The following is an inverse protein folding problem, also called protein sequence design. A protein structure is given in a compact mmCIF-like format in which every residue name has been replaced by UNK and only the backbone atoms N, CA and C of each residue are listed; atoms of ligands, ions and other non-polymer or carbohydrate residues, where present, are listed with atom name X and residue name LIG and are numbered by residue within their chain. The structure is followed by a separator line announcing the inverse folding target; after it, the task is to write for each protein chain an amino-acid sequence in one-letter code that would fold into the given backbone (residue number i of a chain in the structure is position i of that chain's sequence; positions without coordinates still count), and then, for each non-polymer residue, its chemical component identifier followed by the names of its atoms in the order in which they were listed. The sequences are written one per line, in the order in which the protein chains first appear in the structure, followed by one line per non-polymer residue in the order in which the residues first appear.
data_IF_479021951457
#
_entry.id   IF_479021951457
#
_cell.length_a   1.000
_cell.length_b   1.000
_cell.length_c   1.000
_cell.angle_alpha   90.00
_cell.angle_beta   90.00
_cell.angle_gamma   90.00
#
_symmetry.space_group_name_H-M   'P 1'
#
loop_
_entity.id
_entity.type
_entity.pdbx_description
1 polymer ?
#
# COMPACT_ATOMS: atom_id res chain seq x y z
N UNK A 1 -26.51 -57.99 -2.14
CA UNK A 1 -27.11 -56.34 -1.94
C UNK A 1 -25.91 -55.67 -2.82
N UNK A 2 -25.97 -55.15 -3.83
CA UNK A 2 -25.83 -53.78 -4.32
C UNK A 2 -24.77 -53.39 -4.52
N UNK A 3 -24.68 -53.18 -5.97
CA UNK A 3 -23.40 -52.99 -6.46
C UNK A 3 -23.83 -51.38 -7.01
N UNK A 4 -22.76 -50.28 -6.69
CA UNK A 4 -23.19 -48.85 -6.79
C UNK A 4 -22.98 -48.35 -8.26
N UNK A 5 -23.41 -48.04 -9.01
CA UNK A 5 -23.09 -47.67 -10.48
C UNK A 5 -22.57 -46.47 -10.59
N UNK A 6 -21.69 -46.60 -11.51
CA UNK A 6 -21.19 -45.55 -12.15
C UNK A 6 -22.08 -43.92 -12.92
N UNK A 7 -22.04 -42.54 -12.38
CA UNK A 7 -22.53 -41.93 -13.26
C UNK A 7 -21.28 -41.43 -13.86
N UNK A 8 -21.93 -41.44 -15.18
CA UNK A 8 -20.96 -40.24 -15.81
C UNK A 8 -21.70 -39.23 -15.94
N UNK A 9 -20.65 -38.10 -15.73
CA UNK A 9 -20.89 -36.32 -15.62
C UNK A 9 -20.43 -36.48 -17.16
N UNK A 10 -20.84 -36.24 -18.18
CA UNK A 10 -20.96 -35.11 -19.48
C UNK A 10 -20.17 -33.97 -19.29
N UNK A 11 -19.04 -33.86 -18.67
CA UNK A 11 -18.26 -32.71 -19.17
C UNK A 11 -17.99 -32.15 -20.15
N UNK A 12 -18.75 -31.13 -20.88
CA UNK A 12 -18.28 -30.40 -22.06
C UNK A 12 -16.89 -29.77 -22.02
N UNK A 13 -16.18 -30.76 -22.84
CA UNK A 13 -15.18 -30.26 -23.15
C UNK A 13 -14.72 -29.02 -23.69
N UNK A 14 -14.20 -27.98 -23.44
CA UNK A 14 -14.13 -26.80 -24.01
C UNK A 14 -13.04 -26.87 -25.74
N UNK A 15 -13.93 -26.08 -26.90
CA UNK A 15 -13.67 -26.40 -28.17
C UNK A 15 -12.20 -26.31 -28.01
N UNK A 16 -11.37 -26.99 -28.77
CA UNK A 16 -10.09 -27.06 -29.46
C UNK A 16 -9.59 -25.82 -29.66
N UNK A 17 -8.42 -25.21 -29.36
CA UNK A 17 -7.73 -24.09 -30.05
C UNK A 17 -7.84 -23.99 -31.34
N UNK A 18 -8.82 -24.20 -32.11
CA UNK A 18 -8.76 -24.63 -33.52
C UNK A 18 -9.58 -24.12 -34.23
N UNK A 19 -9.94 -22.43 -34.16
CA UNK A 19 -10.47 -21.72 -35.60
C UNK A 19 -11.25 -20.82 -34.80
N UNK A 20 -10.19 -19.37 -34.68
CA UNK A 20 -10.74 -17.70 -34.74
C UNK A 20 -11.33 -17.52 -36.19
N UNK A 21 -12.62 -18.04 -36.00
CA UNK A 21 -13.61 -17.29 -37.04
C UNK A 21 -15.00 -17.13 -36.04
N UNK A 22 -15.07 -16.30 -35.41
CA UNK A 22 -16.56 -15.51 -34.87
C UNK A 22 -16.98 -15.15 -36.13
N UNK A 23 -18.16 -16.33 -36.40
CA UNK A 23 -19.17 -16.47 -37.50
C UNK A 23 -19.99 -15.54 -37.05
N UNK A 24 -19.85 -14.46 -37.63
CA UNK A 24 -20.94 -13.04 -36.43
C UNK A 24 -22.38 -13.19 -38.04
N UNK A 25 -22.45 -14.26 -38.34
CA UNK A 25 -23.49 -14.58 -39.84
C UNK A 25 -25.03 -15.25 -38.78
N UNK A 26 -24.84 -15.67 -37.59
CA UNK A 26 -25.68 -15.93 -36.44
C UNK A 26 -25.76 -14.62 -35.43
N UNK A 27 -25.34 -13.70 -35.71
CA UNK A 27 -25.44 -12.14 -34.51
C UNK A 27 -26.61 -11.92 -35.02
N UNK A 28 -27.85 -11.60 -33.81
CA UNK A 28 -29.34 -10.70 -34.22
C UNK A 28 -29.29 -9.79 -34.11
N UNK A 29 -28.24 -8.52 -35.28
CA UNK A 29 -28.16 -7.18 -35.21
C UNK A 29 -29.64 -6.66 -35.49
N UNK A 30 -31.22 -7.17 -35.93
CA UNK A 30 -32.19 -6.73 -35.66
C UNK A 30 -32.32 -6.37 -33.71
N UNK A 31 -32.19 -7.00 -32.98
CA UNK A 31 -32.21 -6.63 -31.67
C UNK A 31 -31.46 -5.69 -31.02
N UNK A 32 -30.39 -5.31 -31.83
CA UNK A 32 -29.29 -4.13 -31.26
C UNK A 32 -29.25 -2.89 -32.49
N UNK A 33 -30.38 -2.22 -33.30
CA UNK A 33 -30.47 -1.12 -33.84
C UNK A 33 -29.72 -0.01 -33.31
N UNK A 34 -28.69 0.42 -34.64
CA UNK A 34 -27.50 1.56 -34.26
C UNK A 34 -26.12 0.87 -33.16
N UNK A 35 -26.37 -0.46 -33.27
CA UNK A 35 -24.85 -0.89 -33.06
C UNK A 35 -24.21 -1.39 -34.26
N UNK A 36 -22.72 -1.06 -34.19
CA UNK A 36 -21.82 -2.31 -34.79
C UNK A 36 -20.71 -3.01 -33.90
N UNK A 37 -20.24 -4.02 -34.99
CA UNK A 37 -18.93 -4.65 -34.33
C UNK A 37 -18.10 -3.67 -33.69
N UNK A 38 -17.33 -4.01 -32.68
CA UNK A 38 -16.38 -2.95 -31.69
C UNK A 38 -15.06 -2.99 -32.87
N UNK A 39 -14.10 -1.68 -32.91
CA UNK A 39 -13.35 -1.61 -33.65
C UNK A 39 -12.24 -2.23 -32.72
N UNK A 40 -12.07 -2.39 -31.23
CA UNK A 40 -11.34 -2.66 -30.28
C UNK A 40 -11.28 -3.92 -30.01
N UNK A 41 -12.09 -4.83 -30.80
CA UNK A 41 -12.09 -6.38 -30.47
C UNK A 41 -11.16 -7.09 -30.26
N UNK A 42 -9.85 -6.90 -30.30
CA UNK A 42 -8.68 -7.76 -30.23
C UNK A 42 -8.09 -6.95 -28.68
N UNK A 43 -8.94 -5.85 -27.98
CA UNK A 43 -7.98 -5.28 -26.88
C UNK A 43 -8.36 -6.12 -25.95
N UNK A 44 -9.31 -6.32 -25.52
CA UNK A 44 -10.16 -6.69 -24.19
C UNK A 44 -9.40 -8.01 -22.84
N UNK A 45 -8.71 -8.13 -22.31
CA UNK A 45 -8.24 -8.39 -21.30
C UNK A 45 -8.48 -9.57 -20.50
N UNK A 46 -10.03 -9.78 -20.52
CA UNK A 46 -10.92 -10.20 -19.62
C UNK A 46 -11.46 -11.87 -20.18
N UNK A 47 -11.73 -12.59 -19.20
CA UNK A 47 -11.91 -13.98 -19.69
C UNK A 47 -13.29 -14.35 -20.95
N UNK A 48 -14.54 -13.14 -20.19
CA UNK A 48 -15.36 -13.38 -20.65
C UNK A 48 -15.72 -13.00 -21.73
N UNK A 49 -14.80 -12.37 -22.90
CA UNK A 49 -14.97 -12.10 -24.08
C UNK A 49 -14.40 -13.23 -24.87
N UNK A 50 -14.45 -14.25 -24.55
CA UNK A 50 -14.01 -15.58 -25.12
C UNK A 50 -15.61 -16.43 -25.42
N UNK A 51 -16.52 -15.51 -24.80
CA UNK A 51 -18.20 -16.10 -24.78
C UNK A 51 -19.22 -14.95 -24.53
N UNK A 52 -18.63 -13.46 -25.44
CA UNK A 52 -18.91 -12.42 -25.88
C UNK A 52 -18.88 -11.99 -27.24
N UNK A 53 -20.03 -11.64 -27.82
CA UNK A 53 -19.98 -10.21 -29.20
C UNK A 53 -19.65 -9.14 -28.38
N UNK A 54 -18.92 -8.33 -29.03
CA UNK A 54 -18.43 -7.22 -28.57
C UNK A 54 -19.04 -6.11 -29.28
N UNK A 55 -19.71 -5.21 -29.54
CA UNK A 55 -20.63 -4.34 -29.95
C UNK A 55 -20.55 -3.21 -29.18
N UNK A 56 -20.08 -2.21 -30.16
CA UNK A 56 -20.18 -0.85 -30.04
C UNK A 56 -21.83 0.60 -30.92
N UNK A 57 -21.72 1.67 -29.92
CA UNK A 57 -22.98 2.44 -31.00
C UNK A 57 -22.21 3.12 -31.65
N UNK A 58 -22.45 3.25 -33.15
CA UNK A 58 -22.13 4.13 -33.87
C UNK A 58 -22.13 5.35 -34.01
N UNK A 59 -22.72 6.02 -32.78
CA UNK A 59 -23.08 7.32 -32.47
C UNK A 59 -22.18 8.12 -31.03
N UNK A 60 -21.84 6.68 -30.33
CA UNK A 60 -21.24 7.02 -29.23
C UNK A 60 -20.27 5.76 -28.75
N UNK A 61 -19.35 5.92 -28.87
CA UNK A 61 -18.09 4.96 -28.44
C UNK A 61 -18.13 4.64 -27.21
N UNK A 62 -18.47 5.57 -26.27
CA UNK A 62 -18.74 5.18 -24.89
C UNK A 62 -19.60 4.01 -24.41
N UNK A 63 -20.49 3.96 -24.86
CA UNK A 63 -21.63 2.84 -25.24
C UNK A 63 -21.40 1.74 -25.93
N UNK A 64 -20.41 0.88 -25.22
CA UNK A 64 -20.11 -0.16 -25.96
C UNK A 64 -20.52 -1.61 -25.00
N UNK A 65 -21.05 -2.89 -25.48
CA UNK A 65 -21.76 -3.56 -24.73
C UNK A 65 -21.20 -5.20 -25.37
N UNK A 66 -21.71 -5.93 -24.14
CA UNK A 66 -20.74 -7.20 -24.31
C UNK A 66 -22.40 -7.95 -24.50
N UNK A 67 -22.43 -9.23 -25.14
CA UNK A 67 -23.77 -10.02 -25.56
C UNK A 67 -22.93 -11.30 -25.51
N UNK A 68 -23.77 -12.08 -24.77
CA UNK A 68 -23.72 -13.57 -24.79
C UNK A 68 -23.77 -14.47 -26.22
N UNK A 69 -22.52 -15.24 -26.19
CA UNK A 69 -22.89 -16.01 -27.68
C UNK A 69 -23.88 -17.56 -27.65
N UNK A 70 -23.35 -18.03 -26.21
CA UNK A 70 -24.47 -19.15 -25.47
C UNK A 70 -26.17 -18.98 -25.50
N UNK A 71 -26.04 -17.70 -25.80
CA UNK A 71 -27.60 -17.36 -25.57
C UNK A 71 -27.83 -16.99 -27.02
N UNK A 72 -27.17 -16.30 -27.97
CA UNK A 72 -27.30 -16.33 -29.90
C UNK A 72 -27.18 -17.37 -30.37
N UNK A 73 -26.50 -18.81 -30.11
CA UNK A 73 -26.14 -19.72 -30.67
C UNK A 73 -27.61 -20.41 -30.40
N UNK A 74 -28.12 -20.70 -29.14
CA UNK A 74 -29.11 -21.07 -28.46
C UNK A 74 -30.84 -20.63 -29.21
N UNK A 75 -30.28 -19.83 -30.12
CA UNK A 75 -31.72 -18.42 -30.12
C UNK A 75 -32.71 -18.25 -29.70
N UNK A 76 -31.92 -17.65 -28.15
CA UNK A 76 -33.29 -17.19 -27.21
C UNK A 76 -33.32 -15.43 -27.74
N UNK A 77 -34.98 -15.48 -27.46
CA UNK A 77 -35.59 -14.42 -28.03
C UNK A 77 -35.22 -13.13 -28.07
N UNK A 78 -34.24 -12.94 -26.70
CA UNK A 78 -33.65 -11.90 -25.95
C UNK A 78 -32.44 -12.31 -25.00
N UNK A 79 -30.67 -12.04 -26.21
CA UNK A 79 -29.51 -12.55 -25.57
C UNK A 79 -29.31 -11.38 -24.39
N UNK A 80 -28.70 -12.22 -23.98
CA UNK A 80 -28.28 -11.35 -22.61
C UNK A 80 -27.14 -10.42 -22.90
N UNK A 81 -26.89 -9.21 -22.53
CA UNK A 81 -25.94 -8.18 -22.54
C UNK A 81 -25.76 -7.10 -21.64
N UNK A 82 -24.85 -6.51 -21.54
CA UNK A 82 -24.16 -6.14 -20.23
C UNK A 82 -23.39 -4.86 -20.47
N UNK A 83 -23.38 -3.89 -20.13
CA UNK A 83 -22.44 -3.09 -20.51
C UNK A 83 -21.10 -3.12 -20.15
N UNK A 84 -20.39 -2.84 -21.39
CA UNK A 84 -18.59 -3.37 -21.42
C UNK A 84 -17.43 -2.75 -20.28
N UNK A 85 -18.38 -1.90 -20.00
CA UNK A 85 -18.14 -0.94 -17.73
C UNK A 85 -17.43 -1.72 -17.42
N UNK A 86 -18.94 -2.95 -16.82
CA UNK A 86 -18.20 -3.86 -15.36
C UNK A 86 -18.27 -5.31 -16.10
N UNK A 87 -17.22 -5.93 -15.99
CA UNK A 87 -17.14 -7.72 -16.11
C UNK A 87 -18.41 -8.57 -15.38
N UNK A 88 -18.79 -7.88 -14.37
CA UNK A 88 -19.10 -8.66 -13.43
C UNK A 88 -20.61 -9.23 -13.70
N UNK A 89 -21.35 -8.97 -14.05
CA UNK A 89 -22.95 -8.87 -14.93
C UNK A 89 -23.06 -10.04 -15.96
N UNK A 90 -21.87 -10.05 -16.87
CA UNK A 90 -21.54 -11.21 -17.95
C UNK A 90 -21.00 -12.47 -17.11
N UNK A 91 -20.81 -12.20 -15.79
CA UNK A 91 -19.84 -13.54 -15.93
C UNK A 91 -21.04 -14.30 -14.76
N UNK A 92 -21.47 -13.31 -13.98
CA UNK A 92 -23.00 -14.05 -13.34
C UNK A 92 -23.70 -14.45 -14.24
N UNK A 93 -23.96 -13.80 -15.30
CA UNK A 93 -25.15 -14.54 -16.78
C UNK A 93 -24.41 -15.74 -17.17
N UNK A 94 -23.42 -16.14 -17.49
CA UNK A 94 -22.55 -17.22 -17.57
C UNK A 94 -22.54 -18.42 -16.95
N UNK A 95 -22.20 -18.14 -15.63
CA UNK A 95 -22.48 -18.92 -14.60
C UNK A 95 -24.26 -19.17 -14.17
N UNK A 96 -24.97 -18.51 -14.00
CA UNK A 96 -26.55 -19.02 -13.74
C UNK A 96 -27.02 -19.68 -14.90
N UNK A 97 -27.03 -19.25 -16.21
CA UNK A 97 -27.97 -19.56 -17.10
C UNK A 97 -27.04 -20.94 -18.35
N UNK A 98 -25.69 -20.81 -18.26
CA UNK A 98 -24.99 -21.32 -18.72
C UNK A 98 -23.84 -22.44 -17.62
N UNK A 99 -23.44 -22.28 -16.67
CA UNK A 99 -22.95 -23.44 -16.53
C UNK A 99 -21.31 -22.66 -16.47
N UNK A 100 -21.22 -21.46 -17.20
CA UNK A 100 -20.08 -21.67 -17.50
C UNK A 100 -18.91 -20.79 -16.54
N UNK A 101 -17.97 -21.14 -16.26
CA UNK A 101 -16.57 -20.27 -15.51
C UNK A 101 -15.20 -20.32 -15.63
N UNK A 102 -14.73 -19.22 -15.33
CA UNK A 102 -13.36 -19.02 -15.40
C UNK A 102 -12.43 -20.48 -15.99
N UNK A 103 -11.88 -20.30 -17.08
CA UNK A 103 -11.31 -21.54 -17.36
C UNK A 103 -9.73 -21.99 -16.38
N UNK A 104 -9.05 -20.32 -16.13
CA UNK A 104 -8.09 -20.78 -15.41
C UNK A 104 -7.93 -21.25 -13.94
N UNK A 105 -9.41 -21.66 -13.08
CA UNK A 105 -9.34 -22.04 -12.28
C UNK A 105 -9.14 -21.03 -10.93
N UNK A 106 -8.51 -20.00 -11.43
CA UNK A 106 -8.25 -18.76 -10.32
C UNK A 106 -9.65 -18.06 -9.42
N UNK A 107 -10.54 -18.20 -9.86
CA UNK A 107 -11.59 -17.61 -9.17
C UNK A 107 -12.81 -18.20 -9.16
N UNK A 108 -13.33 -18.50 -7.55
CA UNK A 108 -14.34 -18.85 -7.16
C UNK A 108 -15.92 -18.67 -7.83
N UNK A 109 -16.38 -19.46 -7.77
CA UNK A 109 -17.42 -19.07 -8.79
C UNK A 109 -17.91 -17.92 -8.40
N UNK A 110 -18.87 -16.76 -8.54
CA UNK A 110 -19.72 -15.61 -8.27
C UNK A 110 -20.69 -16.38 -7.29
N UNK A 111 -20.33 -15.82 -5.77
CA UNK A 111 -21.40 -16.70 -4.65
C UNK A 111 -22.69 -15.35 -5.37
N UNK A 112 -24.06 -16.11 -5.39
CA UNK A 112 -24.92 -15.16 -5.30
C UNK A 112 -24.76 -13.97 -4.51
N UNK A 113 -25.24 -12.84 -5.54
CA UNK A 113 -24.82 -11.13 -4.62
C UNK A 113 -25.72 -11.33 -3.19
N UNK A 114 -24.29 -10.87 -2.47
CA UNK A 114 -24.96 -10.76 -0.81
C UNK A 114 -26.08 -9.83 -1.24
N UNK A 115 -27.11 -10.77 -0.59
CA UNK A 115 -28.23 -9.94 -0.95
C UNK A 115 -28.10 -8.59 -0.09
N UNK A 116 -28.40 -7.57 -0.84
CA UNK A 116 -28.44 -6.20 -0.32
C UNK A 116 -29.09 -6.43 1.38
N UNK A 117 -27.91 -6.48 2.54
CA UNK A 117 -28.29 -6.40 3.67
C UNK A 117 -29.81 -5.07 3.62
N UNK A 118 -30.99 -5.71 3.54
CA UNK A 118 -32.07 -4.62 3.82
C UNK A 118 -31.74 -2.93 4.28
N UNK A 119 -31.25 -2.22 3.89
CA UNK A 119 -30.71 -0.78 4.32
C UNK A 119 -32.34 -0.56 5.41
N UNK A 120 -32.14 -0.68 6.89
CA UNK A 120 -33.50 -0.40 7.20
C UNK A 120 -34.15 0.57 7.01
N UNK A 121 -34.59 0.84 6.09
CA UNK A 121 -34.92 1.77 5.92
C UNK A 121 -35.50 2.78 7.00
N UNK A 122 -35.85 4.56 7.01
CA UNK A 122 -35.98 4.64 8.36
C UNK A 122 -37.47 4.54 8.54
N UNK A 123 -38.35 4.53 7.66
CA UNK A 123 -39.41 4.02 7.83
C UNK A 123 -39.39 2.90 8.55
N UNK A 124 -39.38 1.43 7.99
CA UNK A 124 -39.05 0.55 8.41
C UNK A 124 -38.91 0.75 10.16
N UNK A 125 -37.46 1.10 10.37
CA UNK A 125 -37.22 1.07 11.67
C UNK A 125 -38.20 2.23 12.99
N UNK A 126 -38.73 3.44 12.07
CA UNK A 126 -39.62 3.86 12.98
C UNK A 126 -40.99 3.22 12.76
N UNK A 127 -41.04 2.34 12.01
CA UNK A 127 -42.33 1.55 11.83
C UNK A 127 -43.27 2.26 11.44
N UNK A 128 -42.97 3.34 10.57
CA UNK A 128 -43.89 3.99 9.43
C UNK A 128 -44.21 2.90 8.40
N UNK A 129 -45.60 3.44 8.14
CA UNK A 129 -46.14 2.97 6.83
C UNK A 129 -45.99 3.66 5.39
N UNK A 130 -44.91 3.75 4.94
CA UNK A 130 -44.65 4.48 3.75
C UNK A 130 -45.49 4.46 2.78
N UNK A 131 -46.75 3.70 2.87
CA UNK A 131 -48.30 3.81 1.55
C UNK A 131 -48.69 4.98 2.31
N UNK A 132 -49.07 5.37 3.18
CA UNK A 132 -49.86 6.31 3.79
C UNK A 132 -49.09 8.07 3.83
N UNK A 133 -49.59 8.89 2.65
CA UNK A 133 -48.99 10.29 2.69
C UNK A 133 -48.49 11.34 3.97
N UNK A 134 -49.40 10.83 4.77
CA UNK A 134 -48.78 11.62 6.58
C UNK A 134 -47.69 10.88 7.28
N UNK A 135 -47.85 9.70 7.23
CA UNK A 135 -47.00 8.79 7.62
C UNK A 135 -45.35 8.92 6.42
N UNK A 136 -45.54 8.83 5.38
CA UNK A 136 -44.65 8.73 4.18
C UNK A 136 -43.72 10.83 4.46
N UNK A 137 -44.78 11.83 4.66
CA UNK A 137 -44.27 12.73 4.82
C UNK A 137 -43.48 12.90 5.75
N UNK A 138 -43.87 12.32 7.32
CA UNK A 138 -43.39 12.06 8.64
C UNK A 138 -41.72 11.75 8.11
N UNK A 139 -41.80 10.56 7.89
CA UNK A 139 -40.15 10.06 7.35
C UNK A 139 -39.45 10.88 6.06
N UNK A 140 -39.96 11.28 5.54
CA UNK A 140 -39.44 12.35 4.24
C UNK A 140 -38.46 13.09 5.28
N UNK A 141 -39.44 14.01 6.10
CA UNK A 141 -38.61 15.23 7.17
C UNK A 141 -38.12 14.63 7.89
N UNK A 142 -38.03 13.45 8.46
CA UNK A 142 -36.75 12.94 9.33
C UNK A 142 -35.36 12.96 8.19
N UNK A 143 -35.75 12.20 6.88
CA UNK A 143 -34.28 11.90 6.49
C UNK A 143 -34.00 13.27 5.92
N UNK A 144 -34.49 13.98 5.76
CA UNK A 144 -34.56 15.83 5.22
C UNK A 144 -33.60 16.75 6.40
N UNK A 145 -34.12 16.13 7.96
CA UNK A 145 -33.31 16.77 8.86
C UNK A 145 -31.72 16.50 9.16
N UNK A 146 -31.12 15.22 8.50
CA UNK A 146 -30.13 14.74 9.28
C UNK A 146 -29.02 14.86 7.73
N UNK A 147 -28.16 15.69 7.68
CA UNK A 147 -26.74 16.17 7.54
C UNK A 147 -25.46 15.35 7.63
N UNK A 148 -25.37 14.82 6.29
CA UNK A 148 -23.80 13.73 7.07
C UNK A 148 -22.88 14.53 7.34
N UNK A 149 -22.68 15.90 6.76
CA UNK A 149 -21.30 16.64 6.60
C UNK A 149 -21.48 17.41 8.00
N UNK A 150 -22.46 17.60 8.13
CA UNK A 150 -22.86 19.04 9.69
C UNK A 150 -22.67 17.83 11.15
N UNK A 151 -23.15 16.25 10.56
CA UNK A 151 -22.92 15.35 11.87
C UNK A 151 -21.58 15.12 11.82
N UNK A 152 -20.33 14.76 10.86
CA UNK A 152 -19.48 14.64 11.02
C UNK A 152 -18.05 16.14 11.02
N UNK A 153 -18.68 17.15 11.13
CA UNK A 153 -18.14 18.30 11.40
C UNK A 153 -18.35 18.31 13.02
N UNK A 154 -19.34 18.40 13.47
CA UNK A 154 -20.12 18.56 14.82
C UNK A 154 -18.70 17.45 15.77
N UNK A 155 -18.82 16.04 15.01
CA UNK A 155 -17.71 15.05 15.82
C UNK A 155 -16.09 15.52 15.81
N UNK A 156 -16.07 16.34 14.77
CA UNK A 156 -14.90 16.86 14.52
C UNK A 156 -14.42 17.83 15.60
N UNK A 157 -15.27 18.68 15.73
CA UNK A 157 -15.50 19.88 17.02
C UNK A 157 -15.59 19.47 18.28
N UNK A 158 -16.21 18.54 18.56
CA UNK A 158 -16.12 18.17 19.68
C UNK A 158 -14.80 17.48 20.09
N UNK A 159 -14.17 16.71 19.06
CA UNK A 159 -12.65 16.18 19.28
C UNK A 159 -11.96 16.75 19.88
N UNK A 160 -11.26 17.76 18.49
CA UNK A 160 -10.81 19.30 18.78
C UNK A 160 -10.74 19.87 20.56
N UNK A 161 -12.21 20.71 20.28
CA UNK A 161 -12.45 21.20 21.61
C UNK A 161 -12.55 20.38 22.96
N UNK A 162 -12.49 19.04 23.17
CA UNK A 162 -12.13 18.23 24.34
C UNK A 162 -11.09 17.81 24.45
N UNK A 163 -10.51 17.96 23.55
CA UNK A 163 -8.61 17.39 23.45
C UNK A 163 -8.75 16.15 23.66
N UNK A 164 -9.57 15.36 22.79
CA UNK A 164 -9.60 14.01 23.04
C UNK A 164 -8.97 12.96 21.85
N UNK A 165 -8.75 12.11 21.94
CA UNK A 165 -8.20 11.05 20.84
C UNK A 165 -8.63 10.86 19.73
N UNK A 166 -8.25 10.89 18.79
CA UNK A 166 -8.82 11.32 17.13
C UNK A 166 -9.48 9.57 17.16
N UNK A 167 -8.74 8.70 17.88
CA UNK A 167 -9.40 7.05 17.81
C UNK A 167 -10.65 7.26 19.22
N UNK A 168 -11.22 8.03 19.39
CA UNK A 168 -12.48 7.97 20.23
C UNK A 168 -13.72 8.08 19.00
N UNK A 169 -13.61 8.62 18.24
CA UNK A 169 -14.33 8.48 16.74
C UNK A 169 -15.19 7.38 17.25
N UNK A 170 -13.60 6.26 17.04
CA UNK A 170 -13.95 4.58 16.39
C UNK A 170 -14.78 3.91 17.86
N UNK A 171 -14.76 4.57 19.17
CA UNK A 171 -14.96 4.11 20.20
C UNK A 171 -16.56 3.45 19.87
N UNK A 172 -16.63 1.75 20.20
CA UNK A 172 -17.79 1.09 19.82
C UNK A 172 -19.23 1.64 20.62
N UNK A 173 -18.69 2.01 21.70
CA UNK A 173 -20.24 2.22 22.93
C UNK A 173 -20.57 3.92 22.66
N UNK A 174 -19.67 4.73 21.99
CA UNK A 174 -20.05 5.85 21.28
C UNK A 174 -20.69 6.04 20.03
N UNK A 175 -20.02 4.87 19.17
CA UNK A 175 -20.71 5.03 18.06
C UNK A 175 -22.25 4.37 18.33
N UNK A 176 -22.33 3.23 19.01
CA UNK A 176 -23.28 2.70 19.76
C UNK A 176 -24.59 3.68 20.48
N UNK A 177 -24.10 4.72 20.70
CA UNK A 177 -24.86 6.01 21.39
C UNK A 177 -25.87 7.03 20.20
N UNK A 178 -24.49 6.92 19.54
CA UNK A 178 -25.09 8.02 17.84
C UNK A 178 -26.00 7.10 17.26
N UNK A 179 -25.81 5.86 16.94
CA UNK A 179 -26.85 5.00 16.33
C UNK A 179 -28.36 4.86 16.90
N UNK A 180 -28.13 5.01 18.54
CA UNK A 180 -29.60 4.86 19.01
C UNK A 180 -30.33 6.35 19.23
N UNK A 181 -29.38 7.45 19.19
CA UNK A 181 -30.08 8.97 18.87
C UNK A 181 -30.54 9.28 18.02
N UNK A 182 -29.73 8.50 16.59
CA UNK A 182 -29.89 8.66 15.56
C UNK A 182 -29.77 7.25 14.72
N UNK A 183 -30.49 6.64 14.18
CA UNK A 183 -29.88 5.51 13.61
C UNK A 183 -29.51 6.01 11.35
N UNK A 184 -29.44 7.26 11.35
CA UNK A 184 -29.01 7.09 10.20
C UNK A 184 -27.84 7.26 10.21
N UNK A 185 -27.46 7.84 11.23
CA UNK A 185 -25.62 7.76 11.44
C UNK A 185 -25.34 6.45 11.13
N UNK A 186 -25.96 5.33 11.01
CA UNK A 186 -25.00 3.73 10.69
C UNK A 186 -25.45 3.93 9.18
N UNK A 187 -26.67 3.97 8.33
CA UNK A 187 -27.43 3.70 7.46
C UNK A 187 -26.50 4.20 6.12
N UNK A 188 -26.54 6.13 6.58
CA UNK A 188 -25.75 7.05 6.02
C UNK A 188 -23.91 6.85 5.49
N UNK A 189 -23.38 6.17 6.70
CA UNK A 189 -21.83 5.55 6.91
C UNK A 189 -21.52 6.59 7.57
N UNK A 190 -21.95 7.52 8.56
CA UNK A 190 -21.81 8.85 9.00
C UNK A 190 -20.44 8.74 9.97
N UNK A 191 -19.78 7.52 10.55
CA UNK A 191 -19.18 7.38 11.21
C UNK A 191 -17.82 7.62 10.81
N UNK A 192 -17.34 8.22 11.25
CA UNK A 192 -15.70 9.14 11.35
C UNK A 192 -14.76 7.90 11.57
N UNK A 193 -13.13 7.82 10.93
CA UNK A 193 -12.07 7.24 11.74
C UNK A 193 -11.41 8.06 12.04
N UNK A 194 -10.63 7.95 12.72
CA UNK A 194 -9.04 8.81 13.41
C UNK A 194 -8.72 9.07 12.30
N UNK A 195 -7.83 8.82 11.17
CA UNK A 195 -7.17 8.60 9.97
C UNK A 195 -8.01 9.83 8.83
N UNK A 196 -9.83 9.99 9.45
CA UNK A 196 -10.92 10.94 8.38
C UNK A 196 -10.88 12.29 9.44
N UNK A 197 -10.85 12.07 10.65
CA UNK A 197 -10.61 13.22 11.52
C UNK A 197 -9.49 13.98 11.40
N UNK A 198 -8.82 13.24 11.36
CA UNK A 198 -7.05 14.44 10.89
C UNK A 198 -6.94 14.94 9.64
N UNK A 199 -7.59 13.98 8.65
CA UNK A 199 -7.75 14.51 7.28
C UNK A 199 -8.72 16.17 7.33
N UNK A 200 -9.60 16.38 8.26
CA UNK A 200 -10.54 17.28 8.53
C UNK A 200 -9.80 17.93 9.02
N UNK A 201 -9.41 17.63 10.08
CA UNK A 201 -8.50 19.01 10.87
C UNK A 201 -7.75 19.50 10.09
N UNK A 202 -6.90 19.16 9.28
CA UNK A 202 -5.71 19.51 8.70
C UNK A 202 -6.27 20.08 7.12
N UNK A 203 -8.06 19.81 6.73
CA UNK A 203 -8.63 20.87 5.80
C UNK A 203 -9.02 22.01 6.12
N UNK A 204 -9.29 22.05 7.70
CA UNK A 204 -9.57 23.09 8.79
C UNK A 204 -8.76 24.36 9.26
N UNK A 205 -7.51 23.78 9.04
CA UNK A 205 -6.75 24.35 9.93
C UNK A 205 -5.62 25.05 8.67
N UNK A 206 -5.08 24.77 7.33
CA UNK A 206 -4.54 25.57 6.50
C UNK A 206 -5.52 26.52 5.21
N UNK A 207 -5.62 27.37 5.41
CA UNK A 207 -5.90 28.20 4.09
C UNK A 207 -5.42 28.18 2.35
N UNK A 208 -3.82 27.50 2.95
CA UNK A 208 -2.84 27.24 1.88
C UNK A 208 -3.28 25.86 1.12
N UNK A 209 -3.28 26.04 -0.25
CA UNK A 209 -3.58 24.82 -1.09
C UNK A 209 -2.41 24.03 -1.57
N UNK A 210 -1.46 24.34 -0.97
CA UNK A 210 0.39 23.99 -1.24
C UNK A 210 0.24 22.88 -0.12
N UNK A 211 -0.32 23.19 1.12
CA UNK A 211 0.01 22.63 2.89
C UNK A 211 -1.36 21.38 2.48
N UNK A 212 -2.12 21.87 2.04
CA UNK A 212 -3.36 21.06 2.09
C UNK A 212 -2.87 19.65 0.93
N UNK A 213 -2.12 20.03 0.13
CA UNK A 213 -1.81 18.72 -1.18
C UNK A 213 -0.66 18.02 -0.13
N UNK A 214 -0.07 18.35 0.60
CA UNK A 214 1.01 17.40 1.57
C UNK A 214 0.26 16.91 2.40
N UNK A 215 0.61 15.48 2.69
CA UNK A 215 0.26 14.36 2.79
C UNK A 215 1.04 14.51 4.72
N UNK A 216 -0.08 14.82 5.30
CA UNK A 216 1.11 14.78 7.23
C UNK A 216 2.03 13.55 6.99
N UNK A 217 2.96 14.10 7.48
CA UNK A 217 4.18 12.72 7.57
C UNK A 217 3.73 12.34 8.43
N UNK A 218 3.60 10.84 9.13
CA UNK A 218 3.79 10.06 10.40
C UNK A 218 4.72 9.95 11.43
N UNK A 219 4.96 9.57 12.52
CA UNK A 219 6.18 9.00 12.57
C UNK A 219 6.46 7.62 12.06
N UNK A 220 7.63 7.33 11.99
CA UNK A 220 8.31 5.77 11.56
C UNK A 220 9.01 5.10 12.70
N UNK A 221 8.34 3.93 13.22
CA UNK A 221 9.02 3.12 14.25
C UNK A 221 9.66 2.42 13.56
N UNK A 222 11.10 2.57 13.90
CA UNK A 222 11.89 1.09 14.13
C UNK A 222 11.38 -0.32 14.16
N UNK A 223 11.36 -1.09 12.94
CA UNK A 223 10.70 -2.43 13.04
C UNK A 223 11.63 -3.59 12.68
N UNK A 224 12.40 -4.28 13.63
CA UNK A 224 12.96 -4.85 13.71
C UNK A 224 13.53 -6.15 12.61
N UNK A 225 12.33 -6.37 12.07
CA UNK A 225 11.99 -7.57 10.85
C UNK A 225 12.39 -6.66 9.65
N UNK A 226 12.48 -5.69 9.50
CA UNK A 226 12.50 -4.69 8.31
C UNK A 226 14.16 -4.24 8.04
N UNK A 227 14.50 -4.70 6.75
CA UNK A 227 15.88 -3.85 6.83
C UNK A 227 16.24 -2.53 6.77
N UNK A 228 17.36 -1.76 7.56
CA UNK A 228 17.42 -0.64 7.58
C UNK A 228 15.95 0.41 8.33
N UNK A 229 15.08 0.30 8.46
CA UNK A 229 14.40 0.27 9.33
C UNK A 229 14.56 1.49 10.39
N UNK A 230 15.25 1.47 11.24
CA UNK A 230 16.20 2.57 11.65
C UNK A 230 16.51 3.64 11.14
N UNK A 231 17.23 3.16 9.79
CA UNK A 231 17.44 4.80 9.03
C UNK A 231 15.96 5.30 8.30
N UNK A 232 15.12 4.40 8.25
CA UNK A 232 14.19 5.49 8.17
C UNK A 232 13.23 5.96 9.30
N UNK A 233 13.19 5.37 10.30
CA UNK A 233 12.69 6.15 11.36
C UNK A 233 14.00 7.28 11.77
N UNK A 234 15.15 7.42 11.12
CA UNK A 234 15.82 8.73 11.65
C UNK A 234 15.54 9.79 10.73
N UNK A 235 15.50 9.01 9.09
CA UNK A 235 15.15 10.16 8.03
C UNK A 235 13.83 11.05 8.76
N UNK A 236 12.67 10.21 9.11
CA UNK A 236 11.44 10.53 9.19
C UNK A 236 11.54 11.63 10.72
N UNK A 237 12.12 11.23 11.63
CA UNK A 237 12.86 12.43 12.76
C UNK A 237 13.69 13.33 12.05
N UNK A 238 14.56 13.22 11.13
CA UNK A 238 15.22 14.80 11.14
C UNK A 238 14.33 15.40 9.92
N UNK A 239 13.29 15.04 9.29
CA UNK A 239 12.25 15.90 8.61
C UNK A 239 11.63 16.39 9.74
N UNK A 240 11.24 15.75 10.75
CA UNK A 240 10.12 16.30 11.44
C UNK A 240 10.39 16.50 13.03
N UNK A 241 12.01 17.19 13.07
CA UNK A 241 12.72 17.76 14.00
C UNK A 241 11.93 18.96 14.76
N UNK A 242 11.69 19.56 14.58
CA UNK A 242 11.09 21.09 14.90
C UNK A 242 9.71 20.84 15.36
N UNK A 243 8.87 19.51 14.61
CA UNK A 243 7.65 19.21 15.24
C UNK A 243 7.86 18.55 16.66
N UNK A 244 9.14 17.72 16.88
CA UNK A 244 9.51 16.46 17.28
C UNK A 244 9.92 17.23 18.75
N UNK A 245 10.47 18.82 18.56
CA UNK A 245 10.65 19.80 19.38
C UNK A 245 9.58 20.09 20.47
N UNK A 246 8.91 20.71 19.34
CA UNK A 246 7.59 21.30 19.85
C UNK A 246 6.98 20.67 21.06
N UNK A 247 6.51 19.39 20.08
CA UNK A 247 6.03 18.13 21.06
C UNK A 247 6.20 17.64 22.04
N UNK A 248 7.77 17.91 22.77
CA UNK A 248 8.44 17.98 23.94
C UNK A 248 8.01 18.71 25.03
N UNK A 249 7.82 20.21 24.05
CA UNK A 249 7.85 20.71 25.10
C UNK A 249 5.94 21.27 26.13
N UNK A 250 5.49 20.66 25.00
CA UNK A 250 3.99 21.31 24.95
C UNK A 250 3.78 19.47 25.52
N UNK A 251 4.21 18.59 25.57
CA UNK A 251 3.65 17.29 26.42
C UNK A 251 4.28 16.99 27.80
N UNK A 252 5.28 18.00 27.64
CA UNK A 252 5.99 18.45 29.66
C UNK A 252 5.53 18.98 30.25
N UNK A 253 4.99 19.99 29.83
CA UNK A 253 4.24 20.78 30.28
C UNK A 253 2.81 20.30 30.43
N UNK A 254 2.10 19.87 29.96
CA UNK A 254 1.08 19.11 30.06
C UNK A 254 1.23 18.26 31.32
N UNK A 255 2.41 17.81 31.24
CA UNK A 255 2.61 16.49 32.94
C UNK A 255 2.80 16.95 34.03
N UNK A 256 3.61 18.14 33.88
CA UNK A 256 3.70 19.21 34.80
C UNK A 256 2.42 19.90 35.47
N UNK A 257 1.90 20.53 35.25
CA UNK A 257 0.47 21.00 34.76
C UNK A 257 -0.33 19.34 35.92
N UNK A 258 -0.52 18.68 35.16
CA UNK A 258 -1.10 17.25 35.72
C UNK A 258 -0.70 17.11 37.57
N UNK A 259 0.50 17.37 37.12
CA UNK A 259 1.37 17.13 38.66
C UNK A 259 0.85 18.16 39.87
N UNK A 260 1.10 19.28 39.44
CA UNK A 260 0.79 20.46 40.14
C UNK A 260 -1.02 20.64 40.47
N UNK A 261 -2.06 19.66 39.43
CA UNK A 261 -3.01 19.26 39.78
C UNK A 261 -3.38 18.95 41.00
N UNK A 262 -2.21 17.48 41.41
CA UNK A 262 -2.26 16.68 42.62
C UNK A 262 -3.08 15.38 41.20
N UNK A 263 -2.76 15.59 39.82
CA UNK A 263 -3.52 13.90 39.20
C UNK A 263 -2.61 13.08 39.12
N UNK A 264 -1.40 13.76 38.99
CA UNK A 264 -0.26 12.57 38.58
C UNK A 264 1.32 12.62 39.64
N UNK A 265 1.92 11.57 39.88
CA UNK A 265 3.36 11.73 40.50
C UNK A 265 4.36 12.55 39.24
N UNK A 266 5.40 13.12 40.27
CA UNK A 266 6.52 13.29 39.45
C UNK A 266 7.01 12.25 39.08
N UNK A 267 7.17 11.05 40.01
CA UNK A 267 8.29 10.21 39.78
C UNK A 267 7.74 9.32 38.76
N UNK A 268 6.50 9.47 38.67
CA UNK A 268 6.17 8.51 37.52
C UNK A 268 6.47 9.21 35.65
N UNK A 269 6.74 9.98 35.81
CA UNK A 269 7.23 10.86 34.85
C UNK A 269 7.97 10.11 33.42
N UNK A 270 7.11 9.79 32.34
CA UNK A 270 7.82 8.98 31.39
C UNK A 270 9.52 9.31 30.98
N UNK A 271 10.42 8.89 30.32
CA UNK A 271 11.60 9.00 30.03
C UNK A 271 11.78 9.90 29.30
N UNK A 272 11.10 9.65 28.37
CA UNK A 272 11.25 10.64 27.24
C UNK A 272 10.43 11.79 27.48
N UNK A 273 10.54 12.17 28.56
CA UNK A 273 9.74 13.55 28.85
C UNK A 273 10.88 13.98 30.44
N UNK A 274 11.90 13.29 30.42
CA UNK A 274 12.99 13.42 31.61
C UNK A 274 13.93 14.31 30.94
N UNK A 275 14.29 15.39 31.66
CA UNK A 275 15.31 16.55 30.66
C UNK A 275 16.76 16.14 30.74
N UNK A 276 16.81 14.90 31.02
CA UNK A 276 18.19 13.71 30.76
C UNK A 276 18.24 12.99 29.56
N UNK A 277 17.10 13.14 29.15
CA UNK A 277 16.82 12.27 27.70
C UNK A 277 15.77 13.30 26.40
N UNK A 278 16.40 14.50 26.68
CA UNK A 278 15.63 15.82 26.24
C UNK A 278 16.84 15.55 25.13
N UNK A 279 16.44 15.62 23.59
CA UNK A 279 16.99 15.32 22.05
C UNK A 279 17.84 17.25 22.11
N UNK A 280 19.20 17.16 22.88
CA UNK A 280 19.98 18.52 22.14
C UNK A 280 20.39 18.67 20.77
N UNK A 281 20.46 19.82 20.24
CA UNK A 281 21.24 20.03 19.26
C UNK A 281 22.42 19.12 18.68
N UNK A 282 23.19 18.57 19.71
CA UNK A 282 24.68 17.73 19.37
C UNK A 282 23.74 16.37 19.46
N UNK A 283 22.70 15.93 19.82
CA UNK A 283 21.97 14.40 19.41
C UNK A 283 21.44 14.84 18.26
N UNK A 284 20.98 16.10 18.10
CA UNK A 284 20.36 16.00 16.61
C UNK A 284 21.47 15.57 15.31
N UNK A 285 22.78 16.77 15.66
CA UNK A 285 24.03 16.08 14.91
C UNK A 285 24.28 15.33 15.36
N UNK A 286 24.47 13.73 15.98
CA UNK A 286 24.95 12.47 15.86
C UNK A 286 23.83 11.80 15.33
N UNK A 287 22.56 11.77 15.30
CA UNK A 287 21.50 11.59 14.22
C UNK A 287 21.36 11.27 12.80
N UNK A 288 21.74 12.95 12.59
CA UNK A 288 21.90 13.51 11.12
C UNK A 288 23.46 12.11 10.79
N UNK A 289 24.50 12.09 11.39
CA UNK A 289 26.15 11.10 11.16
C UNK A 289 25.34 10.08 10.88
N UNK A 290 24.77 10.02 11.72
CA UNK A 290 24.35 8.51 11.48
C UNK A 290 23.27 8.30 10.53
N UNK A 291 22.15 8.77 9.70
CA UNK A 291 22.05 8.95 8.89
C UNK A 291 22.97 9.22 7.68
N UNK A 292 23.86 9.85 7.37
CA UNK A 292 24.88 9.57 6.35
C UNK A 292 25.63 8.58 6.25
N UNK A 293 25.61 7.76 7.50
CA UNK A 293 26.89 6.41 7.09
C UNK A 293 26.01 5.57 7.03
N UNK A 294 24.77 5.52 7.25
CA UNK A 294 23.61 4.60 7.15
C UNK A 294 23.17 4.40 5.58
N UNK A 295 23.31 5.68 4.95
CA UNK A 295 23.04 6.29 3.07
C UNK A 295 23.50 5.31 2.31
N UNK A 296 25.25 4.70 3.35
CA UNK A 296 25.80 4.23 2.33
C UNK A 296 25.69 2.80 2.08
N UNK A 297 25.15 2.03 3.37
CA UNK A 297 24.64 0.54 3.54
C UNK A 297 23.33 0.53 2.98
N UNK A 298 22.29 1.40 2.44
CA UNK A 298 21.04 1.63 1.91
C UNK A 298 21.59 1.51 0.50
N UNK A 299 22.22 2.30 -0.12
CA UNK A 299 23.05 2.60 -1.56
C UNK A 299 23.44 0.80 -1.95
N UNK A 300 24.40 0.41 -1.35
CA UNK A 300 24.61 -1.12 -1.52
C UNK A 300 23.45 -2.28 -1.39
N UNK A 301 22.78 -1.90 -0.08
CA UNK A 301 21.76 -2.70 -0.09
C UNK A 301 20.95 -2.29 -1.24
N UNK A 302 20.45 -2.06 -1.70
CA UNK A 302 19.34 -1.43 -3.07
C UNK A 302 20.29 -2.29 -4.04
N UNK A 303 20.92 -1.97 -4.18
CA UNK A 303 22.12 -2.56 -5.16
C UNK A 303 22.09 -3.91 -5.30
N UNK A 304 22.14 -4.60 -4.44
CA UNK A 304 22.40 -6.34 -4.23
C UNK A 304 21.15 -6.75 -4.53
N UNK A 305 19.82 -5.97 -3.83
CA UNK A 305 18.52 -6.20 -3.72
C UNK A 305 18.02 -6.75 -5.35
N UNK A 306 18.07 -6.73 -6.48
CA UNK A 306 18.16 -6.57 -7.53
C UNK A 306 17.59 -8.26 -7.93
N UNK A 307 17.79 -8.45 -8.85
CA UNK A 307 17.39 -9.80 -9.97
C UNK A 307 18.18 -9.79 -11.14
N UNK A 308 18.96 -9.07 -11.39
CA UNK A 308 20.28 -9.06 -12.50
C UNK A 308 19.51 -8.50 -13.60
N UNK A 309 18.36 -8.03 -13.98
CA UNK A 309 17.21 -7.78 -15.06
C UNK A 309 18.43 -6.13 -15.24
N UNK A 310 18.64 -6.36 -16.38
CA UNK A 310 18.85 -4.88 -17.27
C UNK A 310 17.46 -4.47 -17.33
N UNK A 311 16.96 -3.29 -17.01
CA UNK A 311 15.69 -2.04 -17.11
C UNK A 311 16.28 -0.92 -17.13
N UNK A 312 15.28 -0.21 -18.04
CA UNK A 312 15.58 1.66 -18.25
C UNK A 312 14.99 1.92 -16.20
N UNK A 313 16.00 2.41 -15.93
CA UNK A 313 15.43 3.01 -14.32
C UNK A 313 14.93 4.91 -14.60
N UNK A 314 14.93 5.41 -13.06
CA UNK A 314 13.85 6.58 -13.28
C UNK A 314 14.88 7.85 -14.25
N UNK A 315 16.03 7.64 -14.20
CA UNK A 315 17.21 8.66 -15.16
C UNK A 315 17.19 8.05 -16.43
N UNK A 316 16.33 6.98 -17.07
CA UNK A 316 16.46 6.86 -18.12
C UNK A 316 17.62 5.79 -18.62
N UNK A 317 18.94 5.96 -17.79
CA UNK A 317 20.26 4.38 -18.03
C UNK A 317 19.62 3.18 -17.80
N UNK A 318 20.04 2.71 -18.54
CA UNK A 318 19.51 0.85 -18.44
C UNK A 318 20.94 0.36 -17.49
N UNK A 319 20.19 -0.16 -16.44
CA UNK A 319 20.98 -1.05 -14.85
C UNK A 319 20.72 -2.48 -14.93
N UNK A 320 21.38 -2.94 -14.64
CA UNK A 320 21.19 -4.66 -13.88
C UNK A 320 21.39 -4.08 -12.78
N UNK A 321 20.62 -4.73 -11.38
CA UNK A 321 21.00 -4.87 -9.94
C UNK A 321 20.88 -6.12 -9.56
N UNK A 322 21.64 -6.39 -8.74
CA UNK A 322 21.62 -7.82 -7.94
C UNK A 322 22.27 -8.44 -8.66
N UNK A 323 23.41 -7.77 -9.26
CA UNK A 323 24.37 -9.23 -9.79
C UNK A 323 25.47 -9.50 -9.43
N UNK A 324 25.97 -10.84 -9.27
CA UNK A 324 26.33 -11.44 -7.81
C UNK A 324 27.99 -10.93 -8.00
N UNK A 325 29.03 -10.21 -8.97
CA UNK A 325 29.49 -9.58 -8.71
C UNK A 325 29.85 -8.09 -7.68
N UNK A 326 28.67 -8.05 -7.46
CA UNK A 326 28.43 -6.40 -7.02
C UNK A 326 28.60 -6.76 -5.82
N UNK A 327 28.35 -8.06 -5.38
CA UNK A 327 28.61 -8.52 -3.79
C UNK A 327 29.95 -8.15 -2.52
N UNK A 328 30.83 -8.60 -3.99
CA UNK A 328 32.07 -8.30 -3.25
C UNK A 328 32.47 -6.76 -3.04
N UNK A 329 32.44 -6.17 -4.27
CA UNK A 329 32.24 -4.55 -4.57
C UNK A 329 31.41 -3.80 -3.74
N UNK A 330 30.16 -4.51 -3.14
CA UNK A 330 29.73 -3.38 -2.11
C UNK A 330 30.46 -4.22 -1.02
N UNK A 331 31.01 -4.73 -0.47
CA UNK A 331 31.77 -4.92 1.09
C UNK A 331 32.74 -4.51 0.46
N UNK A 332 33.80 -3.89 -0.28
CA UNK A 332 35.04 -3.13 -0.50
C UNK A 332 34.13 -1.89 -0.58
N UNK A 333 33.34 -1.57 -1.15
CA UNK A 333 33.40 0.01 -0.45
C UNK A 333 32.98 0.11 0.66
N UNK A 334 31.85 -0.49 1.26
CA UNK A 334 31.45 -0.11 2.33
C UNK A 334 32.63 -0.43 3.69
N UNK A 335 33.51 -1.51 3.44
CA UNK A 335 34.64 -1.45 4.03
C UNK A 335 35.92 0.02 4.31
N UNK A 336 35.95 -0.15 2.76
CA UNK A 336 36.62 1.86 2.60
C UNK A 336 35.88 2.66 3.30
N UNK A 337 34.94 2.94 3.09
CA UNK A 337 33.82 3.99 3.67
C UNK A 337 33.99 4.18 5.07
N UNK A 338 34.12 2.58 6.03
CA UNK A 338 34.32 2.66 7.60
C UNK A 338 35.60 3.42 7.91
N UNK A 339 36.84 3.11 7.14
CA UNK A 339 38.15 3.59 7.35
C UNK A 339 38.24 5.01 6.85
N UNK A 340 37.33 6.01 6.07
CA UNK A 340 37.60 7.08 5.75
C UNK A 340 36.80 7.47 7.06
N UNK A 341 35.94 7.16 7.56
CA UNK A 341 35.00 7.34 8.35
C UNK A 341 36.05 7.41 9.81
N UNK A 342 36.43 6.45 10.00
CA UNK A 342 37.52 5.79 11.26
C UNK A 342 38.77 7.08 11.33
N UNK A 343 39.31 7.06 9.94
CA UNK A 343 40.45 8.41 10.07
C UNK A 343 39.41 9.47 10.42
N UNK A 344 38.86 9.79 9.57
CA UNK A 344 37.96 11.44 9.71
C UNK A 344 37.21 11.75 11.78
N UNK A 345 37.32 10.28 12.48
CA UNK A 345 36.63 10.55 13.63
C UNK A 345 36.41 11.11 14.74
N UNK A 346 37.74 12.22 14.43
CA UNK A 346 38.43 13.36 15.40
C UNK A 346 37.45 14.64 15.31
N UNK A 347 36.63 14.38 13.68
CA UNK A 347 35.70 15.47 13.20
C UNK A 347 34.72 15.25 12.99
N UNK A 348 33.95 14.59 14.14
CA UNK A 348 32.61 14.02 14.25
C UNK A 348 32.23 14.23 15.69
N UNK A 349 30.73 14.72 15.82
CA UNK A 349 30.23 14.96 17.66
C UNK A 349 30.40 13.44 17.89
N UNK A 350 30.72 13.57 19.19
CA UNK A 350 31.14 12.40 20.27
C UNK A 350 32.14 11.73 19.64
N UNK A 351 33.84 11.98 19.32
CA UNK A 351 34.93 10.93 18.53
C UNK A 351 34.83 9.84 19.47
N UNK A 352 34.66 9.63 20.30
CA UNK A 352 35.26 8.08 21.51
C UNK A 352 34.16 7.36 20.73
N UNK A 353 32.91 7.33 20.72
CA UNK A 353 31.84 6.90 20.72
C UNK A 353 31.68 6.12 19.27
N UNK A 354 31.42 7.70 18.76
CA UNK A 354 31.74 7.17 17.42
C UNK A 354 32.53 6.24 16.82
N UNK A 355 34.32 6.71 16.92
CA UNK A 355 34.79 5.71 16.89
C UNK A 355 34.90 4.09 16.47
N UNK A 356 34.67 3.97 18.83
CA UNK A 356 34.24 2.49 18.90
C UNK A 356 33.29 2.30 17.97
N UNK A 357 31.87 2.89 17.40
CA UNK A 357 30.99 2.05 16.70
C UNK A 357 31.15 1.79 15.44
N UNK A 358 32.17 2.66 14.59
CA UNK A 358 32.49 2.29 13.25
C UNK A 358 33.42 1.60 13.35
N UNK A 359 34.31 1.00 14.30
CA UNK A 359 35.26 -0.27 14.39
C UNK A 359 34.14 -1.44 14.14
N UNK A 360 33.39 -1.55 15.69
CA UNK A 360 32.52 -2.18 15.38
C UNK A 360 31.68 -2.76 14.14
N UNK A 361 31.44 -1.72 13.73
CA UNK A 361 30.66 -1.88 12.47
C UNK A 361 31.59 -2.52 11.20
N UNK A 362 32.87 -1.82 11.22
CA UNK A 362 33.99 -2.10 10.16
C UNK A 362 34.40 -3.85 10.56
N UNK A 363 34.74 -4.50 11.95
CA UNK A 363 34.84 -5.46 12.56
C UNK A 363 33.56 -6.72 12.20
N UNK A 364 31.89 -5.86 11.81
CA UNK A 364 31.36 -6.96 11.41
C UNK A 364 31.46 -6.72 10.04
N UNK A 365 31.32 -6.18 9.22
CA UNK A 365 31.54 -6.34 7.39
C UNK A 365 32.47 -7.05 7.37
N UNK A 366 33.73 -7.20 7.71
CA UNK A 366 34.99 -7.82 7.24
C UNK A 366 34.73 -9.26 8.01
N UNK A 367 34.48 -9.79 8.64
CA UNK A 367 33.75 -11.23 9.33
C UNK A 367 32.70 -11.52 8.21
N UNK A 368 31.49 -10.61 7.12
CA UNK A 368 31.24 -11.46 6.40
C UNK A 368 31.49 -11.65 4.93
N UNK A 369 32.53 -10.09 4.89
CA UNK A 369 33.50 -10.09 3.70
C UNK A 369 34.13 -11.30 3.84
N UNK A 370 34.99 -11.58 4.82
CA UNK A 370 35.80 -13.38 4.60
C UNK A 370 34.94 -14.62 5.09
N UNK A 371 34.04 -14.37 4.52
CA UNK A 371 33.03 -15.62 5.05
C UNK A 371 32.83 -15.91 2.68
N UNK A 372 33.00 -15.14 2.51
CA UNK A 372 33.13 -14.53 0.73
C UNK A 372 34.10 -15.69 0.26
N UNK A 373 35.20 -15.80 0.64
CA UNK A 373 36.38 -16.60 0.42
C UNK A 373 35.85 -18.23 0.22
N UNK A 374 34.62 -18.46 1.45
CA UNK A 374 34.36 -19.98 1.58
C UNK A 374 33.36 -20.27 0.00
N UNK A 375 33.19 -19.64 -0.70
CA UNK A 375 32.35 -19.82 -2.02
C UNK A 375 33.18 -19.24 -3.26
N UNK A 376 33.71 -19.81 -3.79
CA UNK A 376 34.36 -19.25 -5.14
C UNK A 376 33.09 -18.71 -5.53
N UNK A 377 32.30 -18.47 -6.24
CA UNK A 377 31.26 -18.41 -7.00
C UNK A 377 31.14 -16.35 -7.16
N UNK A 378 31.69 -15.69 -6.28
CA UNK A 378 31.52 -14.29 -5.99
C UNK A 378 33.02 -13.53 -6.79
N UNK A 379 33.63 -14.41 -6.72
CA UNK A 379 35.27 -14.38 -7.19
C UNK A 379 35.20 -14.44 -8.51
N UNK A 380 34.70 -15.39 -8.82
CA UNK A 380 34.57 -16.42 -10.24
C UNK A 380 33.34 -15.11 -11.16
N UNK A 381 32.41 -14.96 -10.50
CA UNK A 381 31.62 -13.80 -10.89
C UNK A 381 32.13 -12.48 -11.65
N UNK A 382 33.45 -11.52 -10.88
CA UNK A 382 34.30 -10.88 -10.94
C UNK A 382 35.06 -10.76 -12.16
N UNK A 383 35.85 -11.87 -11.92
CA UNK A 383 36.79 -13.00 -13.07
C UNK A 383 36.31 -13.09 -14.44
N UNK A 384 34.41 -13.42 -14.37
CA UNK A 384 34.20 -13.28 -16.08
C UNK A 384 33.34 -11.88 -16.07
N UNK A 385 33.59 -11.15 -15.45
CA UNK A 385 32.73 -9.86 -15.72
C UNK A 385 33.98 -8.96 -16.46
N UNK A 386 32.90 -8.74 -17.90
CA UNK A 386 34.12 -8.14 -18.93
C UNK A 386 34.87 -7.29 -18.73
N UNK A 387 34.84 -6.15 -17.43
CA UNK A 387 35.44 -4.90 -17.35
C UNK A 387 36.49 -5.41 -16.45
N UNK A 388 36.10 -6.14 -15.47
CA UNK A 388 37.01 -5.90 -14.34
C UNK A 388 38.36 -7.31 -14.47
N UNK A 389 37.73 -8.41 -15.24
CA UNK A 389 38.45 -9.55 -15.40
C UNK A 389 39.26 -9.97 -14.11
N UNK A 390 40.24 -10.68 -14.42
CA UNK A 390 41.52 -11.44 -13.37
C UNK A 390 42.08 -9.81 -13.24
N UNK A 391 42.16 -8.75 -13.52
CA UNK A 391 43.12 -7.44 -13.31
C UNK A 391 42.69 -6.60 -12.02
N UNK A 392 41.09 -6.86 -11.58
CA UNK A 392 40.86 -6.33 -10.54
C UNK A 392 41.25 -7.27 -9.42
N UNK A 393 41.59 -8.15 -9.49
CA UNK A 393 42.29 -9.25 -8.09
C UNK A 393 43.65 -8.23 -8.22
N UNK A 394 44.57 -8.25 -9.18
CA UNK A 394 45.78 -8.21 -9.72
C UNK A 394 45.94 -6.71 -8.74
N UNK A 395 45.17 -5.76 -9.12
CA UNK A 395 45.13 -4.37 -8.12
C UNK A 395 44.28 -4.34 -7.04
N UNK A 396 43.64 -5.00 -6.41
CA UNK A 396 43.07 -4.91 -4.83
C UNK A 396 44.17 -5.69 -4.24
N UNK A 397 45.15 -6.66 -4.64
CA UNK A 397 46.16 -7.24 -3.98
C UNK A 397 47.56 -6.24 -3.95
N UNK A 398 48.08 -5.26 -4.89
CA UNK A 398 48.82 -4.42 -4.76
C UNK A 398 48.02 -2.93 -3.88
N UNK A 399 46.75 -2.55 -3.35
CA UNK A 399 46.34 -2.00 -2.39
C UNK A 399 46.22 -2.66 -1.26
N UNK A 400 45.70 -3.59 -1.04
CA UNK A 400 45.85 -4.09 0.20
C UNK A 400 47.22 -4.47 0.63
N UNK A 401 47.99 -4.69 -0.13
CA UNK A 401 49.72 -5.07 0.24
C UNK A 401 50.51 -3.55 0.67
N UNK A 402 49.83 -2.15 -0.05
CA UNK A 402 50.06 -1.10 0.37
C UNK A 402 49.22 -0.18 1.84
N UNK A 403 48.28 -0.90 1.90
CA UNK A 403 47.06 -0.92 3.10
C UNK A 403 48.05 -1.52 4.43
N UNK A 404 48.23 -2.65 4.13
CA UNK A 404 49.28 -2.99 5.39
C UNK A 404 50.35 -2.68 5.99
N UNK A 405 50.71 -1.95 4.45
CA UNK A 405 52.15 -1.35 4.85
C UNK A 405 52.22 0.04 5.27
N UNK A 406 50.79 0.66 5.26
CA UNK A 406 50.65 1.59 6.58
C UNK A 406 50.34 1.43 7.89
N UNK A 407 49.65 0.87 8.13
CA UNK A 407 49.53 -0.23 9.67
C UNK A 407 50.33 -0.42 10.63
N UNK A 408 51.74 -0.65 9.84
CA UNK A 408 52.90 -0.77 10.35
C UNK A 408 53.42 0.28 10.59
#
# INVERSE_FOLDING_TARGET
MAESPIVSSMVVEPPDQGDKKTSWDLFPWKDFPGYTQSQRCASTSSWIWQFGYDIEKSDDDTKRRWVCKVCVDSRRPNPHSAASSGTQNAEIHLWNDHKVCDPSGRRKPPSKAKEKTPSRNIAEMMKLNTRDAREQQIANQIIGRFDRLDFQRLVVSWIINSNSSFRQSEDPYLRAAFEYLNPLVKTTEAHITHNTVRRRILQVKSDDPVVRAKKPLDIIIDVVTRWLSTLYMIRRALLLKDFLEDLWYEQKSEWEGLVLRGKKSSSEMPLCLRDENKLEERDWAIISLFNEVLQHFEHVLITLEGDGQKRKRKEGYIGAYGCLWDTLLGYEYLLGKMEVYKAAAHRYPDPEHFKVNINLCWKKLDKYYSRLDETPVYYAAIALHPAYRWGYFEDVHRCVLLYNSCML
#
